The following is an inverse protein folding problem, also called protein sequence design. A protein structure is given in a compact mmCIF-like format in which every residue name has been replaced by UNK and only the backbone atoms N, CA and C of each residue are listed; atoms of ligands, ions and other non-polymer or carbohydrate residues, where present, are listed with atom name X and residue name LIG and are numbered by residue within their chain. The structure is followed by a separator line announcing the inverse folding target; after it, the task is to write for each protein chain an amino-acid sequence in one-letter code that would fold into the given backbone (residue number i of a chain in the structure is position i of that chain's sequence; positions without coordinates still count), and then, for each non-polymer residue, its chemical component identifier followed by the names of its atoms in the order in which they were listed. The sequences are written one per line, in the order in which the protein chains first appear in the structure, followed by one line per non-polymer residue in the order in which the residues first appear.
data_IF_131156235850
#
_entry.id   IF_131156235850
#
_cell.length_a   1.000
_cell.length_b   1.000
_cell.length_c   1.000
_cell.angle_alpha   90.00
_cell.angle_beta   90.00
_cell.angle_gamma   90.00
#
_symmetry.space_group_name_H-M   'P 1'
#
loop_
_entity.id
_entity.type
_entity.pdbx_description
1 polymer ?
#
# COMPACT_ATOMS: atom_id res chain seq x y z
N UNK A 1 2.70 9.92 -15.46
CA UNK A 1 1.61 9.72 -14.23
C UNK A 1 1.57 8.55 -14.10
N UNK A 2 1.61 8.28 -12.20
CA UNK A 2 1.60 7.09 -11.72
C UNK A 2 0.38 6.10 -11.48
N UNK A 3 -0.52 7.21 -11.40
CA UNK A 3 -1.77 6.67 -10.61
C UNK A 3 -3.00 8.09 -11.19
N UNK A 4 -4.04 7.76 -11.72
CA UNK A 4 -4.53 8.38 -12.40
C UNK A 4 -6.16 8.14 -11.76
N UNK A 5 -7.20 8.74 -11.74
CA UNK A 5 -8.82 8.55 -11.93
C UNK A 5 -9.34 9.02 -12.12
N UNK A 6 -10.50 9.02 -12.81
CA UNK A 6 -11.38 10.31 -14.04
C UNK A 6 -12.30 9.38 -13.92
N UNK A 7 -13.63 10.04 -12.78
CA UNK A 7 -14.87 10.28 -12.51
C UNK A 7 -14.57 8.68 -11.66
N UNK A 8 -13.96 8.12 -11.42
CA UNK A 8 -14.08 6.60 -11.09
C UNK A 8 -15.54 6.36 -9.53
N UNK A 9 -15.79 5.37 -9.61
CA UNK A 9 -16.98 4.92 -9.03
C UNK A 9 -16.88 3.42 -8.55
N UNK A 10 -17.10 3.31 -7.20
CA UNK A 10 -17.11 1.83 -7.00
C UNK A 10 -18.43 1.47 -5.87
N UNK A 11 -19.18 0.59 -6.10
CA UNK A 11 -20.35 0.06 -5.18
C UNK A 11 -20.04 -1.75 -4.84
N UNK A 12 -20.10 -1.23 -3.56
CA UNK A 12 -19.58 -2.71 -2.68
C UNK A 12 -20.87 -2.53 -1.41
N UNK A 13 -21.62 -3.73 -1.25
CA UNK A 13 -22.37 -4.14 0.15
C UNK A 13 -23.63 -2.61 0.31
N UNK A 14 -23.84 -1.84 -0.73
CA UNK A 14 -24.87 -1.06 -0.78
C UNK A 14 -23.63 0.41 -0.30
N UNK A 15 -22.66 0.47 -0.37
CA UNK A 15 -21.73 1.69 -0.09
C UNK A 15 -21.61 2.14 -1.69
N UNK A 16 -21.53 3.53 -1.91
CA UNK A 16 -20.96 3.62 -3.27
C UNK A 16 -20.21 5.10 -2.47
N UNK A 17 -19.33 4.82 -3.49
CA UNK A 17 -18.32 5.57 -3.79
C UNK A 17 -17.71 6.13 -4.92
N UNK A 18 -17.91 7.41 -5.24
CA UNK A 18 -17.62 8.40 -6.15
C UNK A 18 -18.63 9.60 -6.59
N UNK A 19 -18.54 9.94 -8.15
CA UNK A 19 -17.56 10.05 -8.95
C UNK A 19 -16.38 10.65 -8.06
N UNK A 20 -14.70 10.03 -8.44
CA UNK A 20 -13.82 10.14 -7.67
C UNK A 20 -12.70 10.48 -8.94
N UNK A 21 -11.81 11.61 -8.69
CA UNK A 21 -10.50 12.27 -9.68
C UNK A 21 -9.81 12.34 -9.01
N UNK A 22 -8.54 11.71 -9.16
CA UNK A 22 -7.26 11.77 -8.48
C UNK A 22 -5.97 11.44 -9.62
N UNK A 23 -5.22 12.77 -9.70
CA UNK A 23 -4.21 12.64 -10.14
C UNK A 23 -2.88 12.44 -8.97
N UNK A 24 -1.60 11.13 -9.61
CA UNK A 24 -0.35 11.31 -8.43
C UNK A 24 -0.02 11.18 -9.64
N UNK A 25 1.63 11.75 -9.85
CA UNK A 25 2.37 11.68 -10.30
C UNK A 25 3.81 10.32 -9.83
N UNK A 26 4.32 10.28 -11.11
CA UNK A 26 5.50 8.99 -10.97
C UNK A 26 6.38 9.31 -9.46
N UNK A 27 6.64 8.46 -8.44
CA UNK A 27 7.41 8.97 -7.89
C UNK A 27 7.52 10.36 -7.11
N UNK A 28 5.71 9.98 -6.72
CA UNK A 28 4.93 10.99 -5.75
C UNK A 28 4.32 10.04 -4.48
N UNK A 29 4.56 10.49 -3.30
CA UNK A 29 4.16 10.55 -2.25
C UNK A 29 2.69 11.35 -1.91
N UNK A 30 1.65 10.24 -2.78
CA UNK A 30 -0.12 11.25 -2.05
C UNK A 30 -0.75 10.33 -0.91
N UNK A 31 -1.06 11.33 0.23
CA UNK A 31 -1.47 11.08 1.26
C UNK A 31 -2.87 11.15 1.47
N UNK A 32 -3.80 10.26 1.73
CA UNK A 32 -5.33 10.45 1.38
C UNK A 32 -5.85 10.63 2.79
N UNK A 33 -6.52 11.30 3.64
CA UNK A 33 -7.58 12.06 4.66
C UNK A 33 -8.45 11.68 4.45
N UNK A 34 -9.38 11.49 5.53
CA UNK A 34 -10.60 11.55 5.91
C UNK A 34 -11.50 10.59 6.87
N UNK A 35 -12.79 11.19 7.48
CA UNK A 35 -13.28 10.36 7.90
C UNK A 35 -13.27 9.12 8.42
N UNK A 36 -13.68 8.60 8.97
CA UNK A 36 -13.85 7.07 9.13
C UNK A 36 -15.02 6.60 8.61
N UNK A 37 -14.91 5.37 7.78
CA UNK A 37 -16.23 4.86 7.07
C UNK A 37 -16.66 6.24 6.04
N UNK A 38 -15.61 7.08 5.59
CA UNK A 38 -15.71 7.82 4.08
C UNK A 38 -15.31 6.93 2.91
N UNK A 39 -14.85 5.47 2.93
CA UNK A 39 -14.62 5.16 2.00
C UNK A 39 -12.91 4.82 1.23
N UNK A 40 -12.58 4.99 2.04
CA UNK A 40 -10.89 5.17 1.79
C UNK A 40 -10.52 3.92 1.83
N UNK A 41 -10.77 2.49 2.60
CA UNK A 41 -10.00 1.32 2.28
C UNK A 41 -10.83 0.69 1.09
N UNK A 42 -12.32 1.31 0.60
CA UNK A 42 -13.01 1.16 -0.21
C UNK A 42 -12.20 1.10 -2.14
N UNK A 43 -11.82 2.43 -1.35
CA UNK A 43 -10.84 3.51 -3.06
C UNK A 43 -9.46 2.60 -3.46
N UNK A 44 -9.12 2.40 -2.36
CA UNK A 44 -7.51 1.54 -2.35
C UNK A 44 -8.01 0.04 -2.91
N UNK A 45 -8.72 -0.59 -2.75
CA UNK A 45 -9.59 -1.66 -3.19
C UNK A 45 -9.83 -1.78 -4.59
N UNK A 46 -10.54 -1.05 -4.91
CA UNK A 46 -10.63 -0.67 -5.93
C UNK A 46 -9.72 -0.25 -7.17
N UNK A 47 -8.81 0.54 -6.37
CA UNK A 47 -7.54 0.97 -7.65
C UNK A 47 -6.36 -0.41 -7.43
N UNK A 48 -6.74 -1.43 -6.34
CA UNK A 48 -6.19 -2.87 -6.27
C UNK A 48 -6.71 -3.73 -7.38
N UNK A 49 -8.04 -3.74 -7.90
CA UNK A 49 -8.97 -4.59 -8.26
C UNK A 49 -9.66 -5.55 -7.44
N UNK A 50 -9.63 -5.28 -5.70
CA UNK A 50 -10.19 -6.09 -5.69
C UNK A 50 -11.79 -5.74 -5.10
N UNK A 51 -11.86 -4.33 -5.57
CA UNK A 51 -13.29 -3.14 -5.28
C UNK A 51 -13.98 -3.48 -6.95
N UNK A 52 -14.96 -3.63 -7.72
CA UNK A 52 -15.52 -3.03 -8.89
C UNK A 52 -15.31 -1.79 -9.20
N UNK A 53 -14.75 -1.71 -10.09
CA UNK A 53 -14.94 -0.03 -10.81
C UNK A 53 -16.15 -0.20 -11.73
N UNK A 54 -17.11 0.56 -11.34
CA UNK A 54 -18.73 0.59 -12.18
C UNK A 54 -18.22 1.67 -12.88
N UNK A 55 -17.74 2.59 -12.64
CA UNK A 55 -17.74 3.77 -13.97
C UNK A 55 -16.26 4.42 -14.04
N UNK A 56 -16.17 5.18 -14.41
CA UNK A 56 -14.50 6.08 -15.17
C UNK A 56 -13.87 5.71 -15.82
N UNK A 57 -12.84 6.07 -15.37
CA UNK A 57 -11.54 5.39 -15.67
C UNK A 57 -10.38 5.33 -15.12
N UNK A 58 -9.70 4.39 -14.90
CA UNK A 58 -8.33 3.72 -14.08
C UNK A 58 -7.26 3.56 -14.77
N UNK A 59 -6.17 4.88 -14.50
CA UNK A 59 -4.90 4.09 -15.33
C UNK A 59 -3.64 4.27 -13.94
N UNK A 60 -3.01 2.80 -13.94
CA UNK A 60 -2.33 2.65 -13.19
C UNK A 60 -0.50 3.08 -14.52
N UNK A 61 0.60 3.23 -13.44
CA UNK A 61 1.74 3.31 -14.27
C UNK A 61 1.56 3.79 -16.09
N UNK A 62 0.41 4.66 -16.38
CA UNK A 62 -0.17 4.80 -17.81
C UNK A 62 -0.55 4.12 -18.39
N UNK A 63 -1.07 2.88 -17.61
CA UNK A 63 -1.77 1.87 -18.15
C UNK A 63 -2.83 1.69 -17.94
N UNK A 64 -4.43 1.88 -18.79
CA UNK A 64 -5.42 1.79 -18.61
C UNK A 64 -5.90 0.64 -17.90
N UNK A 65 -6.29 0.52 -16.73
CA UNK A 65 -6.58 -0.45 -15.47
C UNK A 65 -7.76 -1.17 -15.24
N UNK A 66 -8.99 -0.65 -15.79
CA UNK A 66 -10.32 -0.87 -15.47
C UNK A 66 -11.04 -2.22 -15.88
N UNK A 67 -9.48 -2.99 -16.68
CA UNK A 67 -10.12 -4.50 -16.82
C UNK A 67 -8.73 -5.54 -16.45
N UNK A 68 -8.13 -4.86 -15.90
CA UNK A 68 -6.67 -5.36 -15.40
C UNK A 68 -7.00 -6.36 -14.19
N UNK A 69 -6.43 -7.63 -13.90
CA UNK A 69 -6.70 -8.63 -13.11
C UNK A 69 -5.73 -7.67 -12.06
N UNK A 70 -6.45 -8.11 -10.85
CA UNK A 70 -5.09 -7.43 -9.19
C UNK A 70 -3.73 -7.46 -9.39
N UNK A 71 -3.71 -9.06 -9.51
CA UNK A 71 -2.10 -9.49 -9.91
C UNK A 71 -1.09 -8.87 -10.88
N UNK A 72 -1.88 -8.73 -11.78
CA UNK A 72 -1.38 -8.13 -13.26
C UNK A 72 -0.79 -7.05 -12.78
N UNK A 73 -1.58 -5.95 -12.10
CA UNK A 73 -1.27 -3.97 -11.98
C UNK A 73 0.08 -3.96 -11.39
N UNK A 74 0.89 -4.64 -10.80
CA UNK A 74 2.07 -5.07 -10.09
C UNK A 74 1.84 -3.46 -9.04
N UNK A 75 0.89 -3.57 -8.41
CA UNK A 75 0.57 -3.10 -7.42
C UNK A 75 1.46 -3.92 -5.76
N UNK A 76 1.45 -2.80 -4.98
CA UNK A 76 2.21 -3.27 -3.67
C UNK A 76 0.91 -2.82 -2.71
N UNK A 77 0.07 -3.84 -1.97
CA UNK A 77 -0.85 -3.59 -1.20
C UNK A 77 -1.04 -4.15 0.25
N UNK A 78 -1.12 -2.77 1.23
CA UNK A 78 -1.21 -3.04 2.78
C UNK A 78 -2.74 -2.98 3.16
N UNK A 79 -3.16 -4.04 3.03
CA UNK A 79 -4.79 -3.22 4.23
C UNK A 79 -4.37 -3.03 5.46
N UNK A 80 -5.35 -2.61 6.17
CA UNK A 80 -5.31 -1.88 7.41
C UNK A 80 -5.10 -3.23 8.26
N UNK A 81 -5.90 -4.38 8.49
CA UNK A 81 -5.32 -5.46 9.28
C UNK A 81 -4.35 -6.29 9.24
N UNK A 82 -3.44 -6.17 7.95
CA UNK A 82 -2.07 -6.94 7.51
C UNK A 82 -2.21 -7.99 6.86
N UNK A 83 -3.89 -8.78 7.01
CA UNK A 83 -4.25 -9.28 6.64
C UNK A 83 -2.62 -11.01 5.76
N UNK A 84 -2.09 -11.66 7.12
CA UNK A 84 -1.29 -12.62 6.62
C UNK A 84 -1.85 -13.89 6.58
N UNK A 85 -0.72 -14.95 6.17
CA UNK A 85 -1.41 -16.18 5.58
C UNK A 85 -0.94 -16.91 6.62
N UNK A 86 -1.27 -17.55 7.71
CA UNK A 86 -1.32 -18.54 8.96
C UNK A 86 -0.38 -19.27 8.79
N UNK A 87 -0.58 -19.89 7.97
CA UNK A 87 0.52 -21.08 7.15
C UNK A 87 2.00 -20.73 6.56
N UNK A 88 2.26 -19.48 6.24
CA UNK A 88 3.72 -19.12 5.72
C UNK A 88 3.92 -18.41 6.88
N UNK A 89 5.64 -18.54 7.04
CA UNK A 89 6.48 -18.25 7.80
C UNK A 89 6.83 -16.50 7.67
N UNK A 90 7.46 -15.70 8.36
CA UNK A 90 7.42 -14.61 8.02
C UNK A 90 8.30 -14.20 6.41
N UNK A 91 9.32 -15.00 6.54
CA UNK A 91 10.70 -15.57 5.29
C UNK A 91 9.45 -15.72 4.09
N UNK A 92 8.55 -16.89 3.87
CA UNK A 92 7.99 -16.79 2.83
C UNK A 92 7.06 -15.44 2.51
N UNK A 93 6.67 -15.25 3.51
CA UNK A 93 5.38 -13.60 3.52
C UNK A 93 6.00 -12.32 2.39
N UNK A 94 7.74 -11.99 3.35
CA UNK A 94 8.42 -11.68 2.20
C UNK A 94 9.00 -11.94 0.62
N UNK A 95 8.90 -13.31 0.85
CA UNK A 95 9.28 -14.03 -0.44
C UNK A 95 7.99 -14.15 -1.45
N UNK A 96 6.72 -14.03 -1.02
CA UNK A 96 5.53 -14.12 -1.75
C UNK A 96 5.88 -13.66 -2.94
N UNK A 97 6.09 -12.20 -3.33
CA UNK A 97 5.67 -11.60 -4.62
C UNK A 97 6.73 -11.77 -5.86
N UNK A 98 8.30 -11.66 -5.00
CA UNK A 98 9.62 -12.04 -5.81
C UNK A 98 8.90 -13.78 -6.74
N UNK A 99 9.04 -14.40 -5.49
CA UNK A 99 8.62 -15.89 -6.18
C UNK A 99 7.65 -15.67 -7.01
N UNK A 100 6.48 -15.21 -6.82
CA UNK A 100 5.00 -15.13 -7.89
C UNK A 100 5.99 -14.42 -9.31
N UNK A 101 6.75 -13.42 -9.02
CA UNK A 101 6.88 -12.85 -10.60
C UNK A 101 8.46 -13.45 -11.06
N UNK A 102 8.43 -14.93 -10.52
CA UNK A 102 9.59 -15.59 -11.04
C UNK A 102 11.12 -15.13 -11.28
N UNK A 103 11.17 -14.14 -9.85
CA UNK A 103 12.63 -13.92 -9.95
C UNK A 103 13.77 -15.09 -9.68
N UNK A 104 15.02 -14.71 -10.21
CA UNK A 104 16.13 -15.95 -9.23
C UNK A 104 16.28 -16.35 -7.72
N UNK A 105 16.37 -17.76 -7.44
CA UNK A 105 16.75 -17.68 -6.28
C UNK A 105 17.58 -16.71 -5.23
N UNK A 106 18.71 -16.39 -5.58
CA UNK A 106 19.84 -15.46 -5.22
C UNK A 106 19.28 -14.07 -5.48
N UNK A 107 18.49 -13.65 -5.82
CA UNK A 107 17.97 -12.24 -5.77
C UNK A 107 16.60 -11.87 -4.56
N UNK A 108 16.12 -13.00 -4.52
CA UNK A 108 14.82 -12.82 -3.36
C UNK A 108 15.19 -13.68 -2.50
N UNK A 109 16.49 -14.19 -2.32
CA UNK A 109 17.01 -14.10 -1.20
C UNK A 109 17.29 -13.23 -0.37
N UNK A 110 17.85 -12.13 -1.33
CA UNK A 110 19.14 -11.19 -0.93
C UNK A 110 17.97 -9.94 -0.85
N UNK A 111 16.87 -9.63 -1.36
CA UNK A 111 15.67 -8.62 -1.25
C UNK A 111 14.54 -9.92 0.16
N UNK A 112 14.89 -10.95 0.32
CA UNK A 112 14.31 -11.51 1.92
C UNK A 112 14.94 -10.74 3.22
N UNK A 113 16.39 -10.48 3.14
CA UNK A 113 17.07 -10.12 3.97
C UNK A 113 17.09 -8.96 3.95
N UNK A 114 17.37 -7.73 2.66
CA UNK A 114 16.97 -6.74 2.79
C UNK A 114 15.93 -5.87 3.50
N UNK A 115 14.80 -6.45 3.37
CA UNK A 115 13.53 -6.30 4.22
C UNK A 115 13.59 -6.75 5.62
N UNK A 116 13.70 -7.84 5.88
CA UNK A 116 14.00 -8.41 7.15
C UNK A 116 14.81 -7.19 8.06
N UNK A 117 15.84 -7.30 7.51
CA UNK A 117 16.92 -5.72 8.21
C UNK A 117 16.08 -4.41 8.63
N UNK A 118 15.88 -4.27 7.05
CA UNK A 118 14.67 -2.58 7.23
C UNK A 118 13.78 -2.17 8.12
N UNK A 119 13.14 -4.13 8.70
CA UNK A 119 11.40 -4.15 8.64
C UNK A 119 12.20 -4.43 10.59
N UNK A 120 13.03 -4.83 10.73
CA UNK A 120 13.30 -5.46 12.36
C UNK A 120 12.54 -6.52 12.16
N UNK A 121 12.76 -7.60 11.01
CA UNK A 121 11.81 -8.79 10.90
C UNK A 121 13.35 -10.12 10.72
N UNK A 122 14.33 -9.59 11.21
CA UNK A 122 14.95 -10.44 11.07
C UNK A 122 15.56 -11.63 11.51
N UNK A 123 15.26 -11.71 13.71
CA UNK A 123 14.79 -12.67 14.04
C UNK A 123 13.39 -13.44 14.24
N UNK A 124 12.76 -12.99 13.41
CA UNK A 124 11.44 -13.39 13.27
C UNK A 124 11.20 -14.06 11.58
N UNK A 125 12.48 -14.41 11.08
CA UNK A 125 12.07 -14.98 9.68
C UNK A 125 11.23 -16.29 9.57
N UNK A 126 11.64 -17.11 10.74
CA UNK A 126 10.66 -18.83 10.86
C UNK A 126 9.56 -18.60 11.49
N UNK A 127 9.13 -17.04 11.89
CA UNK A 127 8.20 -17.60 12.71
C UNK A 127 6.29 -17.01 12.01
N UNK A 128 5.42 -17.87 12.25
CA UNK A 128 3.98 -17.28 11.88
C UNK A 128 3.83 -16.43 12.18
N UNK A 129 2.51 -15.73 11.61
CA UNK A 129 1.61 -14.86 12.00
C UNK A 129 1.19 -14.95 14.04
N UNK A 130 0.56 -16.10 13.88
CA UNK A 130 0.34 -16.66 15.20
C UNK A 130 1.21 -16.02 16.58
N UNK A 131 2.18 -16.30 16.00
CA UNK A 131 3.28 -16.18 17.36
C UNK A 131 3.88 -14.72 17.17
N UNK A 132 3.13 -13.60 16.33
CA UNK A 132 3.61 -12.03 16.09
C UNK A 132 2.61 -11.56 17.02
N UNK A 133 3.59 -9.70 17.38
CA UNK A 133 2.44 -8.70 17.94
C UNK A 133 1.86 -8.27 16.72
N UNK A 134 0.65 -7.19 17.06
CA UNK A 134 0.29 -6.72 16.11
C UNK A 134 1.48 -5.72 15.05
N UNK A 135 2.09 -4.75 15.85
CA UNK A 135 3.36 -3.81 14.94
C UNK A 135 4.26 -5.14 14.22
N UNK A 136 4.46 -6.29 14.62
CA UNK A 136 5.32 -7.24 14.00
C UNK A 136 4.65 -7.66 12.29
N UNK A 137 3.18 -7.91 12.65
CA UNK A 137 1.96 -8.64 11.69
C UNK A 137 2.27 -7.22 10.84
N UNK A 138 1.79 -5.70 11.17
CA UNK A 138 2.06 -5.02 10.11
C UNK A 138 3.63 -4.91 9.40
N UNK A 139 4.38 -4.64 10.04
CA UNK A 139 5.74 -4.95 9.08
C UNK A 139 5.66 -6.04 8.52
N UNK A 140 5.45 -6.98 8.89
CA UNK A 140 5.63 -8.27 7.76
C UNK A 140 4.63 -8.07 6.49
N UNK A 141 3.28 -6.92 6.78
CA UNK A 141 2.22 -7.32 5.76
C UNK A 141 2.85 -5.92 5.05
N UNK A 142 4.02 -4.91 5.30
CA UNK A 142 4.28 -3.91 4.69
C UNK A 142 5.67 -4.53 3.87
N UNK A 143 6.54 -5.58 4.13
CA UNK A 143 7.17 -5.95 3.79
C UNK A 143 6.98 -7.10 2.49
N UNK A 144 5.78 -7.25 3.06
CA UNK A 144 5.33 -8.29 1.57
C UNK A 144 4.76 -7.37 0.66
N UNK A 145 4.01 -6.45 0.78
CA UNK A 145 3.73 -5.26 -0.02
C UNK A 145 5.20 -4.70 -1.38
N UNK A 146 6.45 -4.37 -0.57
CA UNK A 146 7.12 -3.77 -0.95
C UNK A 146 8.01 -4.87 -1.77
N UNK A 147 8.10 -6.15 -1.23
CA UNK A 147 9.03 -7.44 -1.72
C UNK A 147 8.92 -7.41 -3.70
N UNK A 148 8.10 -6.92 -3.91
CA UNK A 148 8.11 -7.40 -5.37
C UNK A 148 8.40 -5.87 -5.89
N UNK A 149 9.32 -4.80 -5.11
CA UNK A 149 9.40 -3.88 -5.80
C UNK A 149 8.50 -3.28 -6.93
N UNK A 150 6.97 -2.77 -6.56
CA UNK A 150 5.81 -2.37 -7.23
C UNK A 150 6.05 -0.88 -7.81
N UNK A 151 5.24 -0.48 -8.56
CA UNK A 151 5.64 0.80 -9.18
C UNK A 151 4.32 1.75 -8.22
N UNK A 152 3.63 0.85 -7.97
CA UNK A 152 2.46 1.92 -7.09
C UNK A 152 2.07 0.80 -5.60
N UNK A 153 2.84 1.95 -4.53
CA UNK A 153 2.73 1.00 -2.94
C UNK A 153 0.99 1.90 -2.58
N UNK A 154 0.25 0.98 -2.11
CA UNK A 154 -1.15 1.43 -1.65
C UNK A 154 -0.92 0.64 -0.09
N UNK A 155 -0.97 1.80 0.56
CA UNK A 155 -1.03 1.74 2.19
C UNK A 155 -2.38 2.07 3.02
N UNK A 156 -3.07 1.13 3.55
CA UNK A 156 -4.13 1.23 4.70
C UNK A 156 -3.96 1.38 5.98
N UNK A 157 -3.54 2.56 6.90
CA UNK A 157 -3.22 3.25 8.55
C UNK A 157 -2.01 1.99 8.39
N UNK A 158 -0.76 2.20 7.67
CA UNK A 158 0.49 1.07 7.84
C UNK A 158 1.59 1.30 9.10
N UNK A 159 1.07 2.38 9.64
CA UNK A 159 1.78 2.59 11.09
C UNK A 159 1.03 3.13 12.66
N UNK A 160 -0.31 2.24 12.14
CA UNK A 160 -1.47 2.57 13.49
C UNK A 160 -1.04 1.52 14.61
N UNK A 161 -0.69 0.23 14.60
CA UNK A 161 0.04 -0.60 15.17
C UNK A 161 1.26 -0.96 16.33
N UNK A 162 2.13 0.49 16.00
CA UNK A 162 3.42 0.48 15.71
C UNK A 162 3.56 1.37 17.28
N UNK A 163 4.83 1.06 18.10
CA UNK A 163 4.55 2.21 18.96
C UNK A 163 6.07 3.27 18.85
N UNK A 164 6.06 4.56 19.34
CA UNK A 164 6.93 5.37 18.89
C UNK A 164 7.62 5.22 18.15
N UNK A 165 8.80 4.62 18.64
CA UNK A 165 10.62 4.58 18.17
C UNK A 165 10.16 3.83 17.01
N UNK A 166 9.74 2.88 16.34
CA UNK A 166 9.40 2.06 15.54
C UNK A 166 8.43 2.83 14.13
N UNK A 167 7.32 3.60 14.68
CA UNK A 167 6.72 4.62 13.80
C UNK A 167 7.51 5.14 13.02
N UNK A 168 8.54 6.18 13.81
CA UNK A 168 9.37 7.37 13.51
C UNK A 168 10.56 6.30 12.62
N UNK A 169 11.03 5.21 12.90
CA UNK A 169 11.84 4.56 12.33
C UNK A 169 11.24 4.30 10.50
N UNK A 170 9.72 3.67 11.01
CA UNK A 170 9.06 3.11 9.36
C UNK A 170 9.01 4.61 8.96
N UNK A 171 8.66 5.27 9.24
CA UNK A 171 8.43 6.84 8.27
C UNK A 171 9.83 7.47 8.06
N UNK A 172 10.37 7.16 8.36
CA UNK A 172 12.25 7.68 7.45
C UNK A 172 11.85 6.59 6.30
N UNK A 173 11.91 4.87 6.34
CA UNK A 173 12.13 4.27 5.67
C UNK A 173 11.19 4.08 4.58
N UNK A 174 9.62 4.82 4.59
CA UNK A 174 8.84 5.11 3.84
C UNK A 174 9.18 6.14 3.05
N UNK A 175 9.78 7.37 3.52
CA UNK A 175 10.18 8.29 2.61
C UNK A 175 11.67 8.19 1.65
N UNK A 176 12.47 7.10 2.11
CA UNK A 176 13.64 6.76 1.06
C UNK A 176 12.84 5.89 0.41
N UNK A 177 12.16 4.71 0.27
CA UNK A 177 12.02 4.05 -0.38
C UNK A 177 10.98 4.84 -1.75
N UNK A 178 10.71 5.72 -1.39
CA UNK A 178 10.10 6.60 -2.84
C UNK A 178 11.41 7.35 -3.40
N UNK A 179 12.16 7.99 -2.58
CA UNK A 179 13.46 8.47 -2.94
C UNK A 179 14.46 7.73 -3.71
N UNK A 180 14.75 6.39 -3.28
CA UNK A 180 15.58 5.27 -3.59
C UNK A 180 15.20 4.58 -5.43
N UNK A 181 14.09 4.24 -5.31
CA UNK A 181 13.16 3.12 -5.84
C UNK A 181 11.95 4.09 -7.10
N UNK A 182 12.17 5.01 -6.52
CA UNK A 182 11.01 5.93 -7.77
C UNK A 182 9.89 5.57 -7.49
N UNK A 183 9.13 4.82 -6.23
CA UNK A 183 7.83 4.31 -6.03
C UNK A 183 6.80 5.52 -5.85
N UNK A 184 5.80 5.55 -6.55
CA UNK A 184 4.57 5.88 -5.86
C UNK A 184 3.96 5.53 -5.08
N UNK A 185 3.46 6.23 -3.82
CA UNK A 185 2.85 5.71 -2.59
C UNK A 185 1.50 6.41 -2.72
N UNK A 186 0.64 5.79 -2.04
CA UNK A 186 -1.15 6.25 -1.90
C UNK A 186 -1.15 5.81 -0.25
N UNK A 187 -0.61 6.70 0.30
CA UNK A 187 -0.92 6.40 2.09
C UNK A 187 -2.28 6.41 2.64
N UNK A 188 -3.24 5.92 2.95
CA UNK A 188 -4.04 6.56 3.84
C UNK A 188 -3.75 6.61 5.41
N UNK A 189 -3.95 7.64 5.93
CA UNK A 189 -3.64 7.79 7.29
C UNK A 189 -4.85 8.88 8.18
N UNK A 190 -5.05 8.80 9.28
CA UNK A 190 -5.76 9.62 9.79
C UNK A 190 -4.57 10.78 10.49
N UNK A 191 -3.38 10.54 10.66
CA UNK A 191 -2.22 10.85 11.22
C UNK A 191 -1.94 12.21 10.61
N UNK A 192 -2.13 13.32 11.26
CA UNK A 192 -1.55 14.94 10.50
C UNK A 192 0.21 14.74 10.16
N UNK A 193 0.56 14.36 11.28
CA UNK A 193 2.09 14.21 11.59
C UNK A 193 2.49 13.13 10.25
N UNK A 194 2.06 11.93 10.22
CA UNK A 194 2.75 11.43 9.16
C UNK A 194 2.58 12.02 7.13
N UNK A 195 0.81 12.53 7.72
CA UNK A 195 0.42 13.46 6.31
C UNK A 195 1.63 14.82 6.10
N UNK A 196 2.19 15.60 7.00
CA UNK A 196 3.23 16.25 6.53
C UNK A 196 4.83 15.71 6.49
N UNK A 197 4.79 14.40 6.98
CA UNK A 197 6.18 14.08 6.74
C UNK A 197 6.71 13.79 5.74
N UNK A 198 5.55 13.17 4.95
CA UNK A 198 6.06 11.77 3.72
C UNK A 198 4.84 12.53 2.65
N UNK A 199 3.95 13.61 2.82
CA UNK A 199 2.98 13.30 1.74
C UNK A 199 3.66 15.12 0.87
N UNK A 200 3.66 14.49 -0.33
CA UNK A 200 4.00 15.51 -1.19
C UNK A 200 2.56 16.01 -1.87
N UNK A 201 1.66 15.53 -1.91
CA UNK A 201 0.32 15.72 -2.37
C UNK A 201 -0.92 14.83 -1.41
N UNK A 202 -1.45 16.21 -1.01
CA UNK A 202 -2.50 15.67 0.12
C UNK A 202 -4.03 15.60 -0.64
N UNK A 203 -4.37 14.52 -0.33
CA UNK A 203 -6.37 14.47 -0.52
C UNK A 203 -6.78 14.09 0.63
N UNK A 204 -8.18 14.93 0.77
CA UNK A 204 -9.40 14.47 1.10
C UNK A 204 -10.79 13.89 0.89
N UNK A 205 -10.87 12.82 1.35
CA UNK A 205 -11.83 11.78 0.54
C UNK A 205 -12.95 12.46 1.57
N UNK A 206 -13.98 12.83 0.87
CA UNK A 206 -15.53 13.85 1.45
C UNK A 206 -16.42 13.70 0.49
N UNK A 207 -17.66 13.41 0.83
CA UNK A 207 -19.43 13.21 0.18
C UNK A 207 -18.71 12.56 -1.52
N UNK A 208 -18.25 11.60 -1.19
CA UNK A 208 -17.75 10.34 -1.98
C UNK A 208 -16.70 10.52 -3.12
N UNK A 209 -16.24 12.34 -3.08
CA UNK A 209 -15.29 12.86 -3.98
C UNK A 209 -13.91 12.75 -3.32
N UNK A 210 -13.20 12.67 -4.27
CA UNK A 210 -11.68 13.46 -3.76
C UNK A 210 -10.89 14.85 -3.81
N UNK A 211 -10.66 15.69 -2.62
CA UNK A 211 -9.93 16.92 -2.74
C UNK A 211 -9.01 17.16 -3.08
N UNK A 212 -8.11 17.44 -3.53
CA UNK A 212 -6.91 17.90 -3.35
C UNK A 212 -6.75 19.32 -2.41
N UNK A 213 -5.84 18.83 -1.71
CA UNK A 213 -5.45 19.61 -0.37
C UNK A 213 -4.09 20.57 -0.03
N UNK A 214 -3.29 20.56 -1.43
CA UNK A 214 -2.18 21.29 -1.65
C UNK A 214 -1.35 22.31 -1.02
#
# INVERSE_FOLDING_TARGET
MSLQLEQCSTAVGGFHLGPADMVLPTGAYGVLMGKTGSGKTTLLEMIAGLAPLTAGRLNIAGQPSNHVRPADREIGYLPQDGVLFDTMTVAEHLDFAPRFRGWPKAQRMERVAELAERLGLTDLLERRPPGLSGGERQRVGLGRALAGRPKLLLLDEPLSALDEEMHSELCQYLASVREDQGVTVLHVTHNAHEANLLGTHLFRLQGGGIISTS
#
